data_IF_777092482967
#
_entry.id   IF_777092482967
#
_cell.length_a   1.000
_cell.length_b   1.000
_cell.length_c   1.000
_cell.angle_alpha   90.00
_cell.angle_beta   90.00
_cell.angle_gamma   90.00
#
_symmetry.space_group_name_H-M   'P 1'
#
loop_
_entity.id
_entity.type
_entity.pdbx_description
1 polymer ?
#
# COMPACT_ATOMS: atom_id res chain seq x y z
N UNK A 1 9.53 -26.68 -26.35
CA UNK A 1 9.61 -25.74 -25.59
C UNK A 1 8.68 -25.44 -24.71
N UNK A 2 8.94 -26.12 -22.83
CA UNK A 2 7.81 -25.88 -22.38
C UNK A 2 7.40 -24.14 -21.89
N UNK A 3 5.68 -24.33 -22.88
CA UNK A 3 5.52 -22.83 -22.68
C UNK A 3 5.45 -22.46 -20.91
N UNK A 4 6.48 -21.85 -20.61
CA UNK A 4 6.54 -21.40 -18.99
C UNK A 4 5.34 -20.44 -18.92
N UNK A 5 4.60 -20.68 -17.39
CA UNK A 5 3.47 -19.87 -17.08
C UNK A 5 3.63 -18.45 -16.92
N UNK A 6 3.24 -17.31 -17.90
CA UNK A 6 2.90 -15.80 -17.91
C UNK A 6 2.94 -15.65 -16.53
N UNK A 7 3.43 -14.51 -15.70
CA UNK A 7 3.31 -14.13 -14.73
C UNK A 7 3.27 -12.64 -15.10
N UNK A 8 1.92 -11.97 -14.41
CA UNK A 8 1.45 -10.57 -14.27
C UNK A 8 1.72 -9.96 -12.88
N UNK A 9 2.62 -8.41 -12.99
CA UNK A 9 3.39 -8.03 -12.21
C UNK A 9 2.78 -6.52 -12.30
N UNK A 10 2.17 -6.27 -11.43
CA UNK A 10 1.40 -4.82 -11.19
C UNK A 10 2.73 -3.96 -9.95
N UNK A 11 2.72 -3.01 -10.84
CA UNK A 11 3.80 -2.36 -10.15
C UNK A 11 3.37 -0.82 -9.62
N UNK A 12 3.52 -0.60 -8.17
CA UNK A 12 2.45 0.52 -7.46
C UNK A 12 3.81 1.04 -7.38
N UNK A 13 3.79 2.83 -7.63
CA UNK A 13 5.00 3.76 -7.05
C UNK A 13 3.99 5.20 -7.17
N UNK A 14 4.81 5.96 -6.50
CA UNK A 14 4.47 7.44 -6.85
C UNK A 14 4.87 8.09 -8.01
N UNK A 15 4.22 8.91 -8.57
CA UNK A 15 4.67 9.44 -9.84
C UNK A 15 5.48 10.69 -9.37
N UNK A 16 6.00 11.43 -8.15
CA UNK A 16 7.21 11.35 -7.65
C UNK A 16 8.39 10.73 -7.81
N UNK A 17 8.43 9.58 -8.73
CA UNK A 17 9.54 8.36 -8.92
C UNK A 17 9.54 8.21 -9.86
N UNK A 18 9.39 8.36 -11.11
CA UNK A 18 8.95 7.98 -12.44
C UNK A 18 10.20 7.71 -12.54
N UNK A 19 11.01 8.83 -12.43
CA UNK A 19 12.52 8.48 -12.94
C UNK A 19 12.97 6.78 -12.36
N UNK A 20 12.81 6.46 -11.20
CA UNK A 20 13.05 5.23 -10.80
C UNK A 20 12.08 3.63 -11.56
N UNK A 21 10.86 4.27 -11.87
CA UNK A 21 10.20 3.26 -12.55
C UNK A 21 10.16 3.01 -13.68
N UNK A 22 10.88 4.16 -14.61
CA UNK A 22 11.52 4.01 -16.00
C UNK A 22 12.75 3.18 -15.64
N UNK A 23 13.88 3.31 -14.64
CA UNK A 23 14.87 2.20 -14.58
C UNK A 23 14.61 1.00 -14.49
N UNK A 24 13.54 0.93 -13.76
CA UNK A 24 13.28 -0.53 -12.98
C UNK A 24 12.34 -1.21 -14.73
N UNK A 25 11.58 -0.50 -15.54
CA UNK A 25 11.47 -0.94 -16.80
C UNK A 25 12.38 -1.49 -17.83
N UNK A 26 13.47 -0.56 -17.40
CA UNK A 26 14.53 -1.01 -18.76
C UNK A 26 15.38 -2.32 -18.19
N UNK A 27 15.48 -2.13 -16.53
CA UNK A 27 16.32 -3.46 -16.20
C UNK A 27 15.00 -4.63 -16.60
N UNK A 28 14.19 -4.58 -16.40
CA UNK A 28 12.79 -5.51 -16.69
C UNK A 28 13.02 -5.97 -18.15
N UNK A 29 13.79 -5.73 -18.90
CA UNK A 29 13.53 -6.09 -20.49
C UNK A 29 13.60 -7.68 -20.82
N UNK A 30 14.70 -8.18 -19.61
CA UNK A 30 14.74 -9.65 -20.50
C UNK A 30 14.30 -10.65 -19.58
N UNK A 31 13.34 -10.19 -18.28
CA UNK A 31 12.54 -10.60 -17.67
C UNK A 31 10.63 -10.83 -18.31
N UNK A 32 10.60 -9.85 -19.59
CA UNK A 32 9.70 -9.56 -20.71
C UNK A 32 9.86 -10.50 -21.72
N UNK A 33 11.47 -10.50 -21.99
CA UNK A 33 11.10 -11.60 -23.30
C UNK A 33 11.21 -13.43 -22.46
N UNK A 34 11.21 -12.86 -21.04
CA UNK A 34 11.15 -14.63 -20.66
C UNK A 34 9.51 -14.73 -19.92
N UNK A 35 8.75 -13.90 -20.50
CA UNK A 35 7.08 -14.31 -20.51
C UNK A 35 6.51 -13.48 -18.80
N UNK A 36 7.48 -12.39 -18.65
CA UNK A 36 6.67 -11.73 -17.37
C UNK A 36 6.28 -10.42 -17.99
N UNK A 37 5.27 -10.45 -17.70
CA UNK A 37 4.19 -8.67 -18.22
C UNK A 37 4.00 -7.99 -16.57
N UNK A 38 4.38 -6.67 -17.27
CA UNK A 38 4.40 -5.43 -15.88
C UNK A 38 3.19 -4.78 -16.54
N UNK A 39 2.39 -3.88 -15.66
CA UNK A 39 1.82 -2.94 -15.55
C UNK A 39 1.82 -1.92 -14.43
N UNK A 40 1.69 -0.65 -14.89
CA UNK A 40 1.83 0.51 -14.22
C UNK A 40 0.86 0.94 -14.11
N UNK A 41 0.47 2.21 -12.61
CA UNK A 41 -0.77 2.82 -12.72
C UNK A 41 -0.35 3.97 -13.65
N UNK A 42 -0.68 4.06 -14.72
CA UNK A 42 -0.33 5.50 -15.98
C UNK A 42 -1.12 6.15 -15.24
N UNK A 43 -0.62 7.42 -15.74
CA UNK A 43 -1.55 9.06 -15.62
C UNK A 43 -2.98 8.89 -15.36
N UNK A 44 -3.59 8.30 -14.49
CA UNK A 44 -4.47 8.06 -13.50
C UNK A 44 -4.43 9.11 -12.42
N UNK A 45 -5.26 10.51 -12.70
CA UNK A 45 -5.10 11.53 -11.52
C UNK A 45 -5.59 10.80 -10.21
N UNK A 46 -5.00 10.79 -9.12
CA UNK A 46 -5.47 10.52 -7.56
C UNK A 46 -7.02 10.51 -7.72
N UNK A 47 -7.65 9.39 -7.52
CA UNK A 47 -9.53 9.76 -7.11
C UNK A 47 -9.45 8.69 -5.64
N UNK A 48 -10.32 9.20 -5.42
CA UNK A 48 -10.63 8.96 -3.86
C UNK A 48 -10.65 7.04 -4.03
N UNK A 49 -11.45 7.05 -5.31
CA UNK A 49 -11.58 5.57 -5.81
C UNK A 49 -10.65 4.54 -6.22
N UNK A 50 -10.48 3.31 -6.41
CA UNK A 50 -9.45 2.81 -7.18
C UNK A 50 -10.70 2.45 -8.80
N UNK A 51 -9.47 3.33 -9.54
CA UNK A 51 -9.62 3.28 -10.75
C UNK A 51 -10.51 1.38 -11.62
N UNK A 52 -11.65 1.36 -11.99
CA UNK A 52 -11.82 0.18 -12.71
C UNK A 52 -10.76 -0.78 -13.29
N UNK A 53 -9.56 -0.24 -14.15
CA UNK A 53 -8.90 -0.72 -15.23
C UNK A 53 -7.47 -0.82 -14.21
N UNK A 54 -7.41 -0.07 -13.18
CA UNK A 54 -6.56 -0.26 -11.90
C UNK A 54 -6.85 -1.54 -10.71
N UNK A 55 -8.36 -1.40 -10.57
CA UNK A 55 -8.66 -2.99 -9.74
C UNK A 55 -8.66 -4.14 -10.79
N UNK A 56 -8.71 -4.00 -12.27
CA UNK A 56 -8.35 -5.17 -12.92
C UNK A 56 -7.43 -5.73 -12.90
N UNK A 57 -6.40 -4.89 -13.28
CA UNK A 57 -4.99 -4.95 -12.94
C UNK A 57 -4.58 -5.80 -12.12
N UNK A 58 -4.80 -4.95 -10.72
CA UNK A 58 -4.37 -5.48 -9.60
C UNK A 58 -5.61 -7.40 -9.26
N UNK A 59 -6.45 -7.56 -9.74
CA UNK A 59 -7.31 -8.65 -9.43
C UNK A 59 -6.52 -9.83 -10.11
N UNK A 60 -5.72 -9.15 -11.55
CA UNK A 60 -4.81 -10.20 -12.53
C UNK A 60 -3.50 -10.44 -12.04
N UNK A 61 -3.02 -9.82 -11.00
CA UNK A 61 -1.54 -9.45 -10.88
C UNK A 61 -1.52 -11.12 -9.84
N UNK A 62 -0.33 -11.59 -10.45
CA UNK A 62 0.15 -12.35 -9.34
C UNK A 62 1.18 -11.70 -8.87
N UNK A 63 2.00 -11.02 -9.19
CA UNK A 63 3.23 -10.00 -8.35
C UNK A 63 2.85 -8.70 -8.07
N UNK A 64 2.80 -8.71 -7.17
CA UNK A 64 2.77 -6.81 -6.29
C UNK A 64 4.08 -6.52 -6.08
N UNK A 65 4.51 -5.17 -6.77
CA UNK A 65 5.46 -4.33 -6.59
C UNK A 65 5.46 -3.01 -5.69
N UNK A 66 5.50 -3.08 -4.99
CA UNK A 66 5.76 -1.65 -4.58
C UNK A 66 7.36 -1.32 -4.61
N UNK A 67 7.22 0.25 -5.34
CA UNK A 67 8.72 0.80 -5.44
C UNK A 67 8.49 2.07 -4.04
N UNK A 68 8.96 1.66 -3.01
CA UNK A 68 9.01 2.60 -1.55
C UNK A 68 9.67 3.30 -1.59
N UNK A 69 9.50 4.69 -1.10
CA UNK A 69 10.56 5.67 -0.89
C UNK A 69 9.10 6.79 0.00
N UNK A 70 9.75 7.82 0.46
CA UNK A 70 9.18 8.97 1.56
C UNK A 70 7.86 9.05 0.46
N UNK A 71 8.20 9.17 -1.14
CA UNK A 71 7.36 9.93 -1.63
C UNK A 71 5.29 8.52 -1.65
N UNK A 72 6.14 7.45 -1.95
CA UNK A 72 5.21 6.49 -2.33
C UNK A 72 4.53 6.27 -0.61
N UNK A 73 5.08 6.47 0.76
CA UNK A 73 4.15 6.27 2.01
C UNK A 73 3.77 7.86 2.43
N UNK A 74 4.12 8.47 1.41
CA UNK A 74 3.10 10.04 1.92
C UNK A 74 1.85 10.06 0.75
N UNK A 75 2.10 9.07 -0.24
CA UNK A 75 0.94 9.10 -1.27
C UNK A 75 -0.63 8.17 -0.35
N UNK A 76 -1.62 8.92 0.04
CA UNK A 76 -2.62 7.79 0.50
C UNK A 76 -3.34 7.03 -0.94
N UNK A 77 -3.14 6.88 -1.70
CA UNK A 77 -3.37 6.15 -3.29
C UNK A 77 -2.69 5.18 -2.57
N UNK A 78 -1.44 5.18 -3.29
CA UNK A 78 -0.41 4.09 -3.45
C UNK A 78 -0.88 2.97 -2.18
N UNK A 79 -0.35 4.02 -0.80
CA UNK A 79 -0.32 3.11 0.23
C UNK A 79 -1.30 2.76 0.89
N UNK A 80 -2.37 3.13 1.34
CA UNK A 80 -3.55 2.71 1.55
C UNK A 80 -4.59 2.11 0.74
N UNK A 81 -4.53 2.52 -0.48
CA UNK A 81 -5.64 2.28 -1.74
C UNK A 81 -5.05 0.63 -2.86
N UNK A 82 -3.77 1.16 -3.24
CA UNK A 82 -3.47 -0.52 -3.63
C UNK A 82 -2.76 -0.92 -3.18
N UNK A 83 -1.91 -0.91 -2.28
CA UNK A 83 -0.82 -1.53 -1.29
C UNK A 83 -2.11 -2.21 -0.02
N UNK A 84 -2.68 -1.39 0.14
CA UNK A 84 -3.85 -1.81 0.85
C UNK A 84 -5.07 -2.95 0.18
N UNK A 85 -5.09 -2.96 -1.14
CA UNK A 85 -6.06 -4.27 -1.45
C UNK A 85 -5.00 -5.17 -2.21
N UNK A 86 -3.95 -5.16 -2.34
CA UNK A 86 -2.45 -6.17 -2.25
C UNK A 86 -2.43 -6.97 -1.01
N UNK A 87 -2.99 -6.41 0.14
CA UNK A 87 -2.28 -7.02 0.98
C UNK A 87 -3.36 -8.02 1.20
N UNK A 88 -4.96 -7.83 1.17
CA UNK A 88 -5.79 -8.33 0.91
C UNK A 88 -5.94 -9.33 0.40
N UNK A 89 -5.37 -9.18 -0.95
CA UNK A 89 -5.49 -10.26 -1.77
C UNK A 89 -4.10 -11.39 -1.54
N UNK A 90 -3.26 -10.81 -0.97
CA UNK A 90 -2.15 -11.75 -0.43
C UNK A 90 -2.28 -12.24 0.74
N UNK A 91 -2.92 -11.99 1.22
CA UNK A 91 -3.80 -12.40 3.24
C UNK A 91 -4.54 -14.35 2.27
N UNK A 92 -4.84 -13.76 1.50
CA UNK A 92 -5.71 -15.28 0.57
C UNK A 92 -4.65 -15.80 -0.09
N UNK A 93 -3.27 -16.35 0.09
CA UNK A 93 -2.36 -16.80 -0.68
C UNK A 93 -2.56 -16.97 -2.27
N UNK A 94 -3.24 -15.44 -2.78
CA UNK A 94 -3.03 -15.17 -4.20
C UNK A 94 -2.32 -14.39 -4.72
N UNK A 95 -1.13 -13.73 -4.37
CA UNK A 95 -0.17 -12.57 -4.77
C UNK A 95 0.67 -12.70 -3.48
N UNK A 96 1.69 -12.47 -4.56
CA UNK A 96 3.53 -12.12 -4.08
C UNK A 96 3.47 -10.76 -4.39
N UNK A 97 3.83 -10.43 -2.55
CA UNK A 97 4.16 -9.07 -2.76
C UNK A 97 5.52 -8.71 -2.36
N UNK A 98 6.43 -7.70 -3.23
CA UNK A 98 7.26 -7.11 -2.95
C UNK A 98 7.59 -6.32 -2.91
N UNK A 99 8.69 -5.62 -2.21
CA UNK A 99 8.90 -4.08 -1.80
C UNK A 99 10.16 -3.63 -2.31
N UNK A 100 10.38 -2.90 -3.38
CA UNK A 100 11.77 -2.58 -3.90
C UNK A 100 11.88 -1.28 -3.13
N UNK A 101 12.91 -0.60 -2.05
CA UNK A 101 13.15 0.37 -1.57
C UNK A 101 14.16 1.45 -2.76
N UNK A 102 13.57 2.36 -3.03
CA UNK A 102 13.79 3.11 -3.92
C UNK A 102 15.09 3.90 -3.00
N UNK A 103 14.18 4.67 -2.11
CA UNK A 103 15.52 5.69 -1.03
C UNK A 103 14.91 5.17 0.35
N UNK A 104 15.65 5.93 1.43
CA UNK A 104 15.27 5.60 2.84
C UNK A 104 14.06 6.21 2.88
N UNK A 105 13.42 5.45 3.83
CA UNK A 105 11.77 5.49 4.37
C UNK A 105 11.69 5.08 5.47
N UNK A 106 10.50 5.11 6.40
CA UNK A 106 10.13 4.49 7.34
C UNK A 106 9.43 3.15 7.07
N UNK A 107 9.99 2.54 5.95
CA UNK A 107 9.04 1.13 5.86
C UNK A 107 8.90 -0.29 7.19
N UNK A 108 10.25 0.04 7.77
CA UNK A 108 10.25 -0.50 9.02
C UNK A 108 8.47 -0.76 10.05
N UNK A 109 8.22 0.44 9.96
CA UNK A 109 7.08 0.56 10.96
C UNK A 109 5.78 0.44 9.79
N UNK A 110 5.75 0.27 9.18
CA UNK A 110 4.60 -0.80 8.11
C UNK A 110 4.61 -2.06 8.26
N UNK A 111 3.51 -2.55 7.43
CA UNK A 111 3.04 -3.76 6.82
C UNK A 111 4.65 -4.15 5.83
N UNK A 112 5.19 -3.38 5.18
CA UNK A 112 6.31 -3.94 4.48
C UNK A 112 7.20 -4.49 4.74
N UNK A 113 7.33 -4.34 5.90
CA UNK A 113 8.55 -5.05 6.90
C UNK A 113 8.32 -6.58 6.97
N UNK A 114 7.44 -7.36 6.50
CA UNK A 114 6.59 -8.74 6.25
C UNK A 114 6.93 -9.13 5.21
N UNK A 115 6.82 -8.30 4.41
CA UNK A 115 7.48 -8.89 3.10
C UNK A 115 8.91 -9.12 2.38
N UNK A 116 8.83 -9.34 0.82
CA UNK A 116 10.41 -9.48 0.35
C UNK A 116 10.75 -8.44 0.14
N UNK A 117 11.97 -7.89 0.97
CA UNK A 117 12.26 -6.72 0.42
C UNK A 117 13.62 -6.63 -0.47
N UNK A 118 13.41 -5.96 -1.52
CA UNK A 118 14.70 -5.84 -2.13
C UNK A 118 15.23 -4.22 -2.00
N UNK A 119 16.61 -3.98 -2.59
CA UNK A 119 17.43 -4.90 -2.72
C UNK A 119 18.05 -5.56 -1.98
N UNK A 120 18.79 -6.35 -1.38
CA UNK A 120 19.12 -7.48 -0.29
C UNK A 120 19.86 -6.69 0.80
N UNK A 121 19.50 -7.27 1.66
CA UNK A 121 20.07 -6.55 3.04
C UNK A 121 19.05 -5.04 3.17
N UNK A 122 17.96 -5.22 2.32
CA UNK A 122 17.14 -3.90 2.70
C UNK A 122 18.03 -2.25 2.63
N UNK A 123 18.99 -2.41 1.77
CA UNK A 123 19.80 -1.21 1.34
C UNK A 123 18.98 -0.41 0.37
N UNK A 124 19.08 0.58 0.07
CA UNK A 124 17.82 1.67 -0.39
C UNK A 124 18.83 1.55 -2.07
N UNK A 125 18.05 1.59 -2.74
CA UNK A 125 18.87 1.96 -4.44
C UNK A 125 19.82 3.08 -4.48
N UNK A 126 19.24 3.98 -3.95
CA UNK A 126 19.94 5.26 -3.62
C UNK A 126 21.33 5.44 -3.02
N UNK A 127 21.13 4.44 -2.31
CA UNK A 127 22.43 4.26 -1.10
C UNK A 127 23.62 3.47 -1.63
N UNK A 128 23.22 2.90 -2.93
CA UNK A 128 24.60 1.90 -3.60
C UNK A 128 25.61 2.56 -3.99
N UNK A 129 26.43 2.29 -4.31
CA UNK A 129 27.53 2.82 -4.41
C UNK A 129 27.91 3.03 -7.05
N UNK A 130 26.94 1.76 -7.22
CA UNK A 130 26.52 1.62 -8.23
C UNK A 130 25.25 1.28 -8.71
N UNK A 131 24.19 2.32 -9.18
CA UNK A 131 22.91 1.78 -8.74
C UNK A 131 22.50 0.76 -9.77
N UNK A 132 23.25 0.36 -10.64
CA UNK A 132 23.15 -0.46 -11.80
C UNK A 132 23.20 -2.07 -11.23
N UNK A 133 23.84 -2.27 -10.09
CA UNK A 133 24.13 -3.40 -9.51
C UNK A 133 22.86 -3.64 -8.28
N UNK A 134 22.60 -2.33 -7.97
CA UNK A 134 21.62 -2.20 -6.97
C UNK A 134 20.00 -2.81 -7.70
N UNK A 135 19.71 -2.55 -9.33
CA UNK A 135 18.90 -2.69 -9.91
C UNK A 135 19.15 -4.12 -10.78
N UNK A 136 20.47 -4.75 -10.55
CA UNK A 136 20.69 -6.11 -11.12
C UNK A 136 20.13 -7.25 -9.97
N UNK A 137 20.47 -6.68 -8.53
CA UNK A 137 20.10 -7.28 -7.30
C UNK A 137 18.50 -7.45 -7.46
N UNK A 138 17.60 -5.91 -7.53
CA UNK A 138 16.23 -6.50 -7.73
C UNK A 138 15.40 -7.24 -8.66
N UNK A 139 15.90 -6.97 -10.34
CA UNK A 139 15.97 -8.05 -11.26
C UNK A 139 16.27 -9.65 -10.67
N UNK A 140 17.47 -9.59 -10.31
CA UNK A 140 17.34 -11.26 -9.51
C UNK A 140 16.60 -11.59 -8.66
N UNK A 141 16.07 -10.30 -7.80
CA UNK A 141 14.72 -10.91 -6.41
C UNK A 141 13.77 -11.01 -7.27
N UNK A 142 13.30 -10.44 -8.17
CA UNK A 142 12.10 -10.54 -8.59
C UNK A 142 11.92 -11.94 -9.70
N UNK A 143 13.20 -12.34 -10.79
CA UNK A 143 13.39 -13.54 -11.24
C UNK A 143 12.67 -14.83 -10.11
N UNK A 144 13.95 -14.61 -9.06
CA UNK A 144 13.43 -15.75 -8.06
C UNK A 144 12.05 -16.20 -7.56
N UNK A 145 11.10 -14.77 -7.01
CA UNK A 145 9.92 -14.49 -6.76
C UNK A 145 9.22 -15.51 -8.20
N UNK A 146 8.96 -14.94 -9.56
CA UNK A 146 8.69 -15.80 -10.71
C UNK A 146 8.50 -16.75 -10.93
N UNK A 147 9.95 -17.41 -10.27
CA UNK A 147 9.87 -19.03 -10.50
C UNK A 147 9.11 -19.38 -9.38
N UNK A 148 9.12 -19.03 -8.56
CA UNK A 148 8.89 -19.53 -7.03
C UNK A 148 7.19 -19.35 -7.55
N UNK A 149 6.00 -18.59 -8.17
CA UNK A 149 5.32 -18.50 -8.60
C UNK A 149 4.88 -19.46 -9.67
N UNK A 150 5.92 -19.57 -10.74
CA UNK A 150 5.87 -20.75 -11.79
C UNK A 150 6.01 -22.11 -11.04
N UNK A 151 6.55 -22.13 -10.08
CA UNK A 151 6.54 -23.68 -9.19
C UNK A 151 5.43 -23.55 -9.14
N UNK A 152 4.33 -22.93 -8.37
CA UNK A 152 3.59 -23.16 -7.08
C UNK A 152 2.25 -23.78 -7.97
N UNK A 153 1.72 -24.82 -7.42
CA UNK A 153 0.83 -25.47 -8.11
C UNK A 153 -0.78 -24.51 -8.65
N UNK A 154 -1.24 -24.80 -9.70
CA UNK A 154 -2.25 -23.89 -10.20
C UNK A 154 -3.39 -24.20 -8.98
N UNK A 155 -4.04 -22.64 -8.95
CA UNK A 155 -5.22 -22.99 -7.66
C UNK A 155 -6.87 -23.69 -8.03
N UNK A 156 -6.56 -24.72 -8.99
CA UNK A 156 -7.49 -25.44 -9.70
C UNK A 156 -7.68 -26.87 -8.72
N UNK A 157 -6.42 -26.99 -7.91
CA UNK A 157 -6.29 -28.16 -7.44
C UNK A 157 -6.77 -28.25 -5.43
N UNK A 158 -7.08 -26.59 -5.48
CA UNK A 158 -7.36 -26.73 -4.24
C UNK A 158 -8.47 -27.22 -3.88
N UNK A 159 -9.04 -28.58 -2.76
CA UNK A 159 -9.99 -29.04 -2.61
C UNK A 159 -11.28 -27.71 -1.83
N UNK A 160 -11.95 -27.89 -2.93
CA UNK A 160 -13.46 -27.45 -2.06
C UNK A 160 -13.27 -27.08 -0.45
N UNK A 161 -12.88 -26.60 0.79
CA UNK A 161 -13.24 -26.82 1.99
C UNK A 161 -14.29 -27.14 1.61
N UNK A 162 -14.62 -28.34 2.42
CA UNK A 162 -15.90 -29.17 2.85
C UNK A 162 -16.63 -27.85 3.99
N UNK A 163 -17.66 -27.71 3.65
CA UNK A 163 -18.42 -27.18 5.00
C UNK A 163 -18.92 -27.91 6.05
N UNK A 164 -17.66 -27.30 6.87
CA UNK A 164 -17.77 -27.92 8.49
C UNK A 164 -19.25 -27.75 8.48
N UNK A 165 -19.92 -29.01 8.97
CA UNK A 165 -21.35 -28.70 9.25
C UNK A 165 -21.26 -27.81 10.91
N UNK A 166 -22.02 -26.79 10.78
CA UNK A 166 -22.25 -25.63 12.24
C UNK A 166 -22.67 -26.57 12.91
N UNK A 167 -22.25 -27.18 14.51
CA UNK A 167 -23.38 -27.92 15.37
C UNK A 167 -24.68 -27.29 15.89
N UNK A 168 -25.85 -27.95 16.02
CA UNK A 168 -26.88 -26.99 15.94
C UNK A 168 -26.83 -26.48 17.44
N UNK A 169 -27.43 -25.06 17.52
CA UNK A 169 -27.12 -24.16 18.89
C UNK A 169 -28.60 -24.78 19.57
N UNK A 170 -27.59 -25.27 20.62
CA UNK A 170 -28.75 -25.63 21.72
C UNK A 170 -29.48 -24.29 22.28
N UNK A 171 -30.79 -24.61 22.04
CA UNK A 171 -31.91 -23.83 22.72
C UNK A 171 -31.53 -23.31 24.28
N UNK A 172 -31.04 -22.76 24.97
CA UNK A 172 -30.81 -22.52 26.37
C UNK A 172 -32.29 -21.49 26.56
N UNK A 173 -33.12 -21.62 27.49
CA UNK A 173 -34.33 -20.59 27.75
C UNK A 173 -33.78 -19.56 27.99
N UNK A 174 -34.78 -19.34 27.86
CA UNK A 174 -35.21 -17.54 28.32
C UNK A 174 -35.51 -17.28 30.03
N UNK A 175 -34.36 -16.48 30.29
CA UNK A 175 -34.87 -16.01 31.56
C UNK A 175 -35.74 -14.67 31.59
N UNK A 176 -36.18 -14.87 32.63
CA UNK A 176 -37.38 -14.14 33.65
C UNK A 176 -37.14 -12.73 32.75
N UNK A 177 -38.52 -11.73 32.99
CA UNK A 177 -38.21 -10.33 33.05
C UNK A 177 -38.37 -10.00 34.53
N UNK A 178 -36.84 -9.77 35.10
CA UNK A 178 -37.76 -8.77 36.37
C UNK A 178 -37.75 -7.12 36.00
N UNK A 179 -38.85 -7.08 36.78
CA UNK A 179 -39.01 -5.22 36.48
C UNK A 179 -38.31 -4.18 37.41
N UNK A 180 -37.73 -3.43 36.78
CA UNK A 180 -36.55 -2.58 37.82
C UNK A 180 -37.45 -1.71 38.58
N UNK A 181 -37.29 -1.61 40.17
CA UNK A 181 -38.11 -0.62 41.19
C UNK A 181 -37.91 1.01 40.67
N UNK A 182 -39.06 1.91 40.42
CA UNK A 182 -39.25 3.41 40.41
C UNK A 182 -38.60 3.87 41.18
N UNK A 183 -37.50 4.71 41.49
CA UNK A 183 -36.73 5.62 42.76
C UNK A 183 -37.23 6.94 42.03
N UNK A 184 -37.54 7.92 43.05
CA UNK A 184 -38.31 9.35 42.45
C UNK A 184 -37.24 10.02 43.05
N UNK A 185 -37.19 11.13 42.15
CA UNK A 185 -36.36 12.29 42.35
C UNK A 185 -34.88 12.97 42.66
N UNK A 186 -34.46 13.55 41.78
CA UNK A 186 -33.59 14.88 41.54
C UNK A 186 -33.14 15.33 40.31
N UNK A 187 -33.60 16.62 40.40
CA UNK A 187 -33.78 17.54 39.51
C UNK A 187 -31.99 17.99 38.96
N UNK A 188 -31.98 17.94 37.31
CA UNK A 188 -30.71 18.46 36.70
C UNK A 188 -30.58 19.85 37.20
N UNK A 189 -29.11 20.51 37.25
CA UNK A 189 -29.33 21.22 37.32
C UNK A 189 -28.80 21.96 35.95
N UNK A 190 -28.75 23.77 35.61
CA UNK A 190 -28.72 24.02 34.45
C UNK A 190 -27.06 24.09 33.49
N UNK A 191 -26.85 23.25 32.60
CA UNK A 191 -25.52 23.82 32.17
C UNK A 191 -25.27 25.50 31.92
N UNK A 192 -24.22 25.48 32.06
CA UNK A 192 -23.11 26.75 31.97
C UNK A 192 -22.25 26.74 30.16
N UNK A 193 -23.06 27.13 29.12
CA UNK A 193 -22.18 27.25 27.96
C UNK A 193 -21.08 28.28 28.19
N UNK A 194 -19.69 28.04 27.84
CA UNK A 194 -18.79 28.37 27.88
C UNK A 194 -19.16 29.55 26.70
N UNK A 195 -18.75 31.11 26.84
CA UNK A 195 -18.09 32.03 26.02
C UNK A 195 -17.09 31.47 24.72
N UNK A 196 -16.98 32.09 23.55
CA UNK A 196 -16.28 32.07 22.89
C UNK A 196 -14.73 33.13 23.24
N UNK A 197 -13.55 32.64 23.13
CA UNK A 197 -12.23 33.50 23.35
C UNK A 197 -12.39 34.21 21.97
N UNK A 198 -12.22 35.54 22.00
CA UNK A 198 -11.81 36.60 20.58
C UNK A 198 -10.15 36.40 20.57
N UNK A 199 -9.84 35.67 19.27
CA UNK A 199 -8.73 35.93 18.73
C UNK A 199 -8.21 37.17 18.59
N UNK A 200 -6.37 37.29 19.01
CA UNK A 200 -5.82 39.15 18.85
C UNK A 200 -5.93 38.90 17.20
N UNK A 201 -5.74 40.33 17.08
CA UNK A 201 -6.00 41.04 15.54
C UNK A 201 -4.06 40.87 15.19
N UNK A 202 -3.66 40.89 14.53
CA UNK A 202 -2.37 40.66 13.84
C UNK A 202 -1.80 42.66 13.83
N UNK A 203 -0.75 42.95 14.49
CA UNK A 203 0.24 44.34 13.85
C UNK A 203 0.26 44.52 12.67
N UNK A 204 0.44 45.53 12.41
CA UNK A 204 0.98 46.16 11.25
C UNK A 204 1.53 46.14 10.69
N UNK A 205 2.32 45.58 9.95
CA UNK A 205 3.79 45.49 9.63
C UNK A 205 4.22 47.11 8.93
N UNK A 206 5.02 48.22 9.43
CA UNK A 206 5.63 49.17 8.92
C UNK A 206 6.76 48.94 8.17
N UNK A 207 6.12 49.68 7.10
CA UNK A 207 7.51 49.64 5.83
C UNK A 207 8.43 50.72 5.85
N UNK A 208 9.88 50.46 6.09
CA UNK A 208 10.72 51.44 6.00
C UNK A 208 10.80 52.05 4.31
N UNK A 209 10.92 53.04 3.69
CA UNK A 209 11.44 53.76 2.58
C UNK A 209 12.60 53.52 2.62
N UNK A 210 13.46 53.01 1.52
CA UNK A 210 14.81 52.58 0.87
C UNK A 210 14.88 53.80 -0.28
N UNK A 211 16.31 54.01 0.40
CA UNK A 211 16.75 55.99 0.06
C UNK A 211 17.45 55.45 -1.09
N UNK A 212 17.89 55.79 -2.26
CA UNK A 212 18.44 55.21 -3.58
C UNK A 212 19.77 56.24 -2.76
N UNK A 213 21.20 55.09 -3.57
CA UNK A 213 22.48 55.52 -3.68
C UNK A 213 22.85 55.86 -5.36
N UNK A 214 22.97 57.24 -5.27
CA UNK A 214 23.66 58.08 -6.54
C UNK A 214 24.81 57.75 -6.62
N UNK A 215 25.07 58.19 -7.52
CA UNK A 215 26.42 57.92 -8.33
C UNK A 215 27.56 56.96 -8.89
#
# INVERSE_FOLDING_TARGET
MVNAREASVFVSYSHLDDEFRKRFETHMAQLHREGVRTWFDGDITPSAELDPNIRRALKQADIFVALASPNYLASRYCFETEYGFALRKAARKNLYVVVILLRQCQWRHTRMARYKLLPKDAKPIDQWARRGDAWENVVEGIRAVVKQFRLAPLALDAPKKAKVPVPARSTKAKPAKTRPRRVPGSKPAPATTPKPKRSPKPAGRRTRPIKPRGS
#
